data_IF_886791352036
#
_entry.id   IF_886791352036
#
_cell.length_a   1.000
_cell.length_b   1.000
_cell.length_c   1.000
_cell.angle_alpha   90.00
_cell.angle_beta   90.00
_cell.angle_gamma   90.00
#
_symmetry.space_group_name_H-M   'P 1'
#
loop_
_entity.id
_entity.type
_entity.pdbx_description
1 polymer ?
#
# COMPACT_ATOMS: atom_id res chain seq x y z
N UNK A 1 8.89 -11.19 14.40
CA UNK A 1 8.72 -10.52 13.26
C UNK A 1 9.09 -10.71 11.80
N UNK A 2 8.25 -10.80 10.79
CA UNK A 2 8.80 -11.01 9.30
C UNK A 2 10.04 -9.59 8.84
N UNK A 3 11.04 -9.65 8.91
CA UNK A 3 11.65 -8.73 8.43
C UNK A 3 11.65 -8.67 7.14
N UNK A 4 10.99 -7.23 6.20
CA UNK A 4 10.74 -7.21 5.08
C UNK A 4 11.83 -5.80 4.80
N UNK A 5 12.47 -5.54 3.53
CA UNK A 5 13.04 -4.57 3.13
C UNK A 5 12.61 -3.90 1.92
N UNK A 6 12.25 -2.85 1.78
CA UNK A 6 11.88 -2.00 0.89
C UNK A 6 12.82 -1.71 -0.65
N UNK A 7 12.18 -2.51 -1.58
CA UNK A 7 12.63 -2.94 -2.46
C UNK A 7 13.95 -1.25 -3.58
N UNK A 8 13.05 -0.10 -2.98
CA UNK A 8 13.32 1.27 -3.20
C UNK A 8 15.01 1.49 -2.80
N UNK A 9 14.69 1.65 -1.20
CA UNK A 9 15.50 2.38 -0.54
C UNK A 9 16.05 1.20 0.33
N UNK A 10 16.40 0.48 0.29
CA UNK A 10 16.90 -0.78 1.30
C UNK A 10 16.45 -0.82 2.70
N UNK A 11 15.85 0.41 3.48
CA UNK A 11 15.28 0.15 4.56
C UNK A 11 14.52 -0.80 5.17
N UNK A 12 14.22 -1.05 6.59
CA UNK A 12 13.66 -1.81 6.94
C UNK A 12 11.94 -1.47 6.81
N UNK A 13 10.75 -2.37 6.42
CA UNK A 13 9.60 -1.99 6.27
C UNK A 13 9.49 -2.92 7.79
N UNK A 14 8.44 -2.41 8.60
CA UNK A 14 7.81 -2.71 9.73
C UNK A 14 6.68 -2.77 9.79
N UNK A 15 5.94 -4.24 10.24
CA UNK A 15 4.36 -4.19 10.42
C UNK A 15 3.93 -3.01 11.18
N UNK A 16 2.41 -2.08 10.86
CA UNK A 16 2.36 -0.83 11.46
C UNK A 16 2.99 0.58 10.69
N UNK A 17 3.66 0.36 9.80
CA UNK A 17 4.16 1.61 9.03
C UNK A 17 2.83 1.61 7.57
N UNK A 18 3.21 2.52 6.91
CA UNK A 18 2.74 2.49 5.53
C UNK A 18 3.21 1.85 4.67
N UNK A 19 3.52 0.81 4.14
CA UNK A 19 4.18 0.18 2.89
C UNK A 19 3.01 -0.91 2.40
N UNK A 20 3.20 -0.82 1.42
CA UNK A 20 3.16 -2.19 0.14
C UNK A 20 3.59 -3.12 -0.25
N UNK A 21 2.97 -4.34 -0.93
CA UNK A 21 3.22 -5.42 -1.61
C UNK A 21 3.23 -5.25 -3.63
N UNK A 22 3.92 -5.17 -3.97
CA UNK A 22 3.66 -5.17 -5.62
C UNK A 22 4.84 -6.07 -6.29
N UNK A 23 5.02 -6.48 -7.73
CA UNK A 23 5.56 -7.43 -8.52
C UNK A 23 6.82 -7.31 -8.42
N UNK A 24 7.78 -7.34 -7.00
CA UNK A 24 9.20 -7.38 -6.68
C UNK A 24 9.41 -7.16 -5.48
N UNK A 25 8.39 -7.01 -4.18
CA UNK A 25 8.54 -7.19 -3.53
C UNK A 25 7.82 -6.08 -2.39
N UNK A 26 8.13 -5.88 -1.17
CA UNK A 26 7.30 -4.81 -0.47
C UNK A 26 8.04 -3.39 -0.51
N UNK A 27 7.59 -2.20 -0.68
CA UNK A 27 7.85 -0.62 -0.65
C UNK A 27 6.86 -0.01 0.40
N UNK A 28 7.84 1.12 1.10
CA UNK A 28 7.54 2.15 1.89
C UNK A 28 6.42 2.71 0.76
N UNK A 29 5.19 3.21 1.06
CA UNK A 29 4.49 4.20 0.59
C UNK A 29 4.81 5.46 0.03
N UNK A 30 6.17 6.03 0.75
CA UNK A 30 6.77 7.26 0.54
C UNK A 30 7.40 6.70 -0.89
N UNK A 31 8.31 5.62 -0.72
CA UNK A 31 9.03 5.24 -1.64
C UNK A 31 8.70 5.06 -3.35
N UNK A 32 6.99 4.66 -2.67
CA UNK A 32 6.37 4.23 -3.78
C UNK A 32 5.82 5.18 -4.81
N UNK A 33 5.38 6.16 -4.07
CA UNK A 33 5.15 8.02 -4.25
C UNK A 33 6.17 8.50 -5.09
N UNK A 34 7.51 8.68 -4.50
CA UNK A 34 8.52 9.28 -4.92
C UNK A 34 8.56 8.63 -6.04
N UNK A 35 8.57 7.26 -6.47
CA UNK A 35 8.77 6.45 -7.40
C UNK A 35 8.31 6.62 -8.58
N UNK A 36 6.86 6.99 -8.67
CA UNK A 36 5.94 7.44 -9.55
C UNK A 36 5.97 8.79 -9.77
N UNK A 37 6.41 10.09 -8.68
CA UNK A 37 6.05 10.81 -8.71
C UNK A 37 7.63 11.20 -9.93
N UNK A 38 9.01 10.75 -9.83
CA UNK A 38 10.29 11.08 -10.55
C UNK A 38 10.21 10.47 -11.91
N UNK A 39 8.80 9.23 -12.20
CA UNK A 39 8.36 8.68 -13.30
C UNK A 39 7.94 10.05 -14.44
N UNK A 40 7.52 10.81 -13.87
CA UNK A 40 6.76 11.81 -14.22
C UNK A 40 7.04 13.14 -14.35
N UNK A 41 8.23 13.04 -13.55
CA UNK A 41 9.00 14.45 -13.75
C UNK A 41 8.38 15.47 -13.02
N UNK A 42 7.54 14.93 -12.17
CA UNK A 42 6.74 16.00 -10.72
C UNK A 42 5.28 16.15 -11.63
N UNK A 43 4.83 15.46 -12.88
CA UNK A 43 3.68 16.13 -13.51
C UNK A 43 2.65 14.44 -13.24
N UNK A 44 2.18 14.09 -12.00
CA UNK A 44 1.63 13.26 -12.07
C UNK A 44 0.32 13.16 -12.48
N UNK A 45 0.14 12.14 -13.54
CA UNK A 45 -1.59 12.59 -13.96
C UNK A 45 -3.13 12.71 -12.98
N UNK A 46 -3.93 12.93 -13.06
CA UNK A 46 -5.16 12.93 -12.75
C UNK A 46 -5.23 11.74 -11.42
N UNK A 47 -5.33 11.08 -13.09
CA UNK A 47 -6.30 9.59 -12.68
C UNK A 47 -4.91 8.56 -11.86
N UNK A 48 -3.84 8.53 -12.10
CA UNK A 48 -2.68 8.06 -11.01
C UNK A 48 -2.85 8.62 -9.50
N UNK A 49 -3.09 10.31 -9.05
CA UNK A 49 -3.18 10.81 -7.93
C UNK A 49 -4.32 9.97 -7.35
N UNK A 50 -5.55 9.95 -8.25
CA UNK A 50 -6.81 9.77 -7.61
C UNK A 50 -6.99 8.22 -7.21
N UNK A 51 -5.86 7.27 -7.89
CA UNK A 51 -5.84 6.12 -7.45
C UNK A 51 -4.88 5.59 -6.00
N UNK A 52 -3.76 6.69 -6.42
CA UNK A 52 -3.00 6.84 -5.25
C UNK A 52 -3.38 7.29 -3.89
N UNK A 53 -4.42 8.11 -4.03
CA UNK A 53 -5.22 8.61 -2.74
C UNK A 53 -6.50 8.02 -2.36
N UNK A 54 -7.07 6.90 -2.68
CA UNK A 54 -7.95 5.86 -2.36
C UNK A 54 -7.08 4.65 -1.86
N UNK A 55 -6.02 4.43 -2.87
CA UNK A 55 -5.22 3.23 -1.95
C UNK A 55 -4.28 3.60 -0.63
N UNK A 56 -4.21 4.72 -0.85
CA UNK A 56 -3.53 5.58 0.69
C UNK A 56 -4.51 5.22 1.15
N UNK A 57 -5.28 5.72 1.27
CA UNK A 57 -6.85 5.72 2.52
C UNK A 57 -7.16 4.23 2.98
N UNK A 58 -6.98 3.54 2.03
CA UNK A 58 -7.30 1.63 2.31
C UNK A 58 -5.46 1.35 3.23
N UNK A 59 -4.85 1.58 2.46
CA UNK A 59 -3.76 1.12 3.68
C UNK A 59 -3.58 1.89 5.33
N UNK A 60 -4.03 3.04 5.72
CA UNK A 60 -4.31 3.90 6.47
C UNK A 60 -5.56 2.94 6.76
N UNK A 61 -6.44 2.52 6.59
CA UNK A 61 -7.42 1.55 7.12
C UNK A 61 -6.70 -0.17 7.99
N UNK A 62 -5.90 -0.37 6.89
CA UNK A 62 -5.04 -1.29 7.14
C UNK A 62 -4.44 -1.55 8.66
N UNK A 63 -3.88 -0.20 8.49
CA UNK A 63 -2.84 0.24 9.69
C UNK A 63 -3.61 0.49 11.38
N UNK A 64 -4.57 1.02 11.28
CA UNK A 64 -5.80 1.67 12.24
C UNK A 64 -6.29 -0.11 12.73
N UNK A 65 -6.94 -1.10 11.84
CA UNK A 65 -7.12 -1.91 11.93
C UNK A 65 -6.13 -2.59 12.84
N UNK A 66 -5.03 -2.82 12.67
CA UNK A 66 -3.95 -3.76 13.48
C UNK A 66 -4.03 -2.99 14.48
N UNK A 67 -3.80 -1.75 14.81
CA UNK A 67 -4.33 -1.15 16.05
C UNK A 67 -5.19 -1.16 16.67
N UNK A 68 -5.91 -1.72 16.18
CA UNK A 68 -7.39 -1.72 16.88
C UNK A 68 -7.55 -3.36 17.48
N UNK A 69 -6.55 -4.12 16.48
CA UNK A 69 -6.69 -5.67 17.15
C UNK A 69 -6.08 -5.92 17.91
N UNK A 70 -4.70 -4.62 18.73
CA UNK A 70 -4.16 -4.58 19.79
C UNK A 70 -4.54 -4.19 21.16
N UNK A 71 -5.36 -3.70 21.22
CA UNK A 71 -5.95 -2.96 22.35
C UNK A 71 -7.54 -3.83 22.77
N UNK A 72 -7.99 -4.61 21.88
CA UNK A 72 -9.28 -4.99 21.86
C UNK A 72 -8.95 -6.30 22.89
N UNK A 73 -9.73 -6.64 23.77
CA UNK A 73 -9.04 -7.58 24.85
C UNK A 73 -10.63 -9.07 24.55
N UNK A 74 -11.82 -8.45 24.09
CA UNK A 74 -13.06 -9.42 23.21
C UNK A 74 -12.25 -9.51 22.09
N UNK A 75 -12.14 -11.49 21.95
CA UNK A 75 -11.64 -12.06 20.93
C UNK A 75 -12.98 -12.23 19.78
N UNK A 76 -14.24 -12.15 20.21
CA UNK A 76 -15.18 -12.06 19.55
C UNK A 76 -15.45 -10.60 18.48
N UNK A 77 -14.60 -9.49 19.03
CA UNK A 77 -14.59 -8.01 18.56
C UNK A 77 -13.66 -8.30 17.61
N UNK A 78 -12.05 -8.84 18.40
CA UNK A 78 -10.96 -9.10 17.58
C UNK A 78 -10.89 -9.89 16.18
N UNK A 79 -11.83 -10.77 15.90
CA UNK A 79 -12.02 -11.47 14.84
C UNK A 79 -12.71 -10.80 13.82
N UNK A 80 -14.19 -9.57 14.16
CA UNK A 80 -14.65 -8.63 13.45
C UNK A 80 -13.48 -7.78 13.06
N UNK A 81 -12.99 -7.10 13.64
CA UNK A 81 -11.97 -6.14 12.78
C UNK A 81 -10.41 -6.76 12.00
N UNK A 82 -10.71 -8.11 12.69
CA UNK A 82 -9.15 -9.21 12.10
C UNK A 82 -9.79 -9.34 10.13
N UNK A 83 -11.11 -9.56 10.17
CA UNK A 83 -11.59 -9.85 9.10
C UNK A 83 -12.10 -8.66 8.29
N UNK A 84 -12.65 -7.18 8.70
CA UNK A 84 -11.91 -6.19 7.91
C UNK A 84 -11.14 -6.00 7.26
N UNK A 85 -9.99 -6.04 8.32
CA UNK A 85 -8.63 -5.62 7.83
C UNK A 85 -7.88 -6.78 6.58
N UNK A 86 -8.30 -7.88 6.64
CA UNK A 86 -8.37 -9.24 5.34
C UNK A 86 -9.04 -8.58 4.46
N UNK A 87 -9.63 -8.04 4.64
CA UNK A 87 -10.77 -7.45 3.19
C UNK A 87 -10.33 -6.18 2.55
N UNK A 88 -9.35 -5.43 3.08
CA UNK A 88 -8.91 -4.17 3.19
C UNK A 88 -7.22 -4.08 2.17
N UNK A 89 -7.09 -5.53 3.32
CA UNK A 89 -5.82 -6.03 2.46
C UNK A 89 -6.13 -7.07 0.92
N UNK A 90 -6.88 -7.19 0.76
CA UNK A 90 -7.59 -7.84 -0.73
C UNK A 90 -7.61 -6.59 -1.57
N UNK A 91 -8.23 -5.74 -1.13
CA UNK A 91 -8.34 -4.54 -2.34
C UNK A 91 -7.84 -3.49 -2.41
N UNK A 92 -6.47 -3.28 -1.09
CA UNK A 92 -4.86 -2.66 -1.53
C UNK A 92 -4.57 -3.39 -2.71
N UNK A 93 -4.32 -4.70 -2.30
CA UNK A 93 -3.51 -5.77 -3.39
C UNK A 93 -4.18 -5.62 -5.23
N UNK A 94 -5.60 -5.85 -5.28
CA UNK A 94 -6.44 -5.56 -6.42
C UNK A 94 -5.88 -4.01 -7.12
N UNK A 95 -5.79 -3.46 -5.92
CA UNK A 95 -6.05 -1.40 -6.38
C UNK A 95 -4.33 -1.22 -6.64
N UNK A 96 -3.15 -1.65 -6.36
CA UNK A 96 -1.90 -1.79 -6.22
C UNK A 96 -1.59 -2.86 -7.84
N UNK A 97 -2.44 -3.54 -8.54
CA UNK A 97 -2.14 -4.33 -9.84
C UNK A 97 -2.99 -3.38 -10.77
N UNK A 98 -4.41 -2.72 -10.41
CA UNK A 98 -4.68 -1.99 -11.20
C UNK A 98 -3.77 -0.42 -11.70
N UNK A 99 -3.31 -0.11 -10.58
CA UNK A 99 -2.41 1.34 -10.58
C UNK A 99 -1.54 0.92 -11.16
N UNK A 100 -0.38 -0.21 -11.05
CA UNK A 100 0.58 -0.60 -11.98
C UNK A 100 0.43 -0.82 -13.44
N UNK A 101 -0.45 -1.09 -13.79
CA UNK A 101 -1.61 -1.53 -14.98
C UNK A 101 -1.79 -0.40 -15.36
N UNK A 102 -2.27 0.74 -15.08
CA UNK A 102 -2.97 1.67 -15.75
C UNK A 102 -1.83 2.46 -15.79
N UNK A 103 -0.52 2.30 -15.12
CA UNK A 103 0.38 3.34 -15.30
C UNK A 103 1.01 3.14 -16.82
N UNK A 104 1.28 1.56 -16.92
CA UNK A 104 1.80 1.01 -17.82
C UNK A 104 1.41 1.02 -19.13
N UNK A 105 -0.40 1.11 -19.41
CA UNK A 105 -1.06 0.87 -20.22
C UNK A 105 -1.64 2.03 -21.04
N UNK A 106 -1.40 2.75 -20.00
CA UNK A 106 -1.62 4.60 -20.48
C UNK A 106 -0.93 5.10 -20.95
N UNK A 107 0.22 5.23 -19.98
CA UNK A 107 1.42 6.55 -19.87
C UNK A 107 2.53 5.57 -20.25
N UNK A 108 2.51 4.31 -20.38
CA UNK A 108 3.77 3.80 -21.07
C UNK A 108 5.10 3.89 -20.21
N UNK A 109 4.85 3.54 -19.10
CA UNK A 109 5.57 3.96 -17.80
C UNK A 109 5.90 2.82 -16.83
N UNK A 110 6.90 2.24 -16.40
CA UNK A 110 7.14 1.10 -15.30
C UNK A 110 7.52 1.43 -13.90
N UNK A 111 6.74 0.95 -12.89
CA UNK A 111 6.89 1.89 -11.91
C UNK A 111 7.91 0.15 -11.34
N UNK A 112 8.97 0.09 -10.58
CA UNK A 112 9.70 -0.83 -9.95
C UNK A 112 8.65 -1.42 -8.64
#
# INVERSE_FOLDING_TARGET
MAEWKCMVCGGNVVDGQLFTFIKGGPIHWSCLVKAINDKFNGKVPSDVLAILTINRHIHEGIVLAKESEQVISDDSVKQVISSRRKLLEGEAAKLNVDMLKLIESKYGVNIP
#
